data_IF_832572323053
#
_entry.id   IF_832572323053
#
_cell.length_a   1.000
_cell.length_b   1.000
_cell.length_c   1.000
_cell.angle_alpha   90.00
_cell.angle_beta   90.00
_cell.angle_gamma   90.00
#
_symmetry.space_group_name_H-M   'P 1'
#
loop_
_entity.id
_entity.type
_entity.pdbx_description
1 polymer ?
#
# COMPACT_ATOMS: atom_id res chain seq x y z
N UNK A 1 5.97 -30.66 -10.47
CA UNK A 1 5.44 -30.16 -9.20
C UNK A 1 4.73 -29.38 -8.99
N UNK A 2 3.99 -29.60 -7.72
CA UNK A 2 2.99 -29.26 -7.07
C UNK A 2 3.27 -27.73 -6.99
N UNK A 3 2.78 -26.98 -7.84
CA UNK A 3 2.18 -24.95 -7.36
C UNK A 3 2.04 -25.03 -6.15
N UNK A 4 2.06 -24.41 -5.24
CA UNK A 4 1.92 -24.09 -3.88
C UNK A 4 0.75 -23.94 -4.27
N UNK A 5 -0.29 -24.24 -2.97
CA UNK A 5 -1.98 -23.93 -3.15
C UNK A 5 -1.94 -22.54 -2.81
N UNK A 6 -2.27 -21.69 -3.81
CA UNK A 6 -2.35 -20.60 -2.69
C UNK A 6 -3.72 -20.17 -2.84
N UNK A 7 -4.24 -20.23 -1.32
CA UNK A 7 -5.50 -19.48 -0.90
C UNK A 7 -6.15 -20.40 0.33
N UNK A 8 -6.93 -19.31 1.10
CA UNK A 8 -7.20 -18.46 1.43
C UNK A 8 -6.32 -18.02 3.36
N UNK A 9 -5.59 -16.64 3.07
CA UNK A 9 -5.04 -16.71 4.81
C UNK A 9 -5.14 -14.91 4.06
N UNK A 10 -5.90 -14.19 5.06
CA UNK A 10 -5.73 -12.71 5.41
C UNK A 10 -4.39 -12.23 4.92
N UNK A 11 -4.83 -10.82 4.11
CA UNK A 11 -3.91 -9.99 3.65
C UNK A 11 -3.65 -8.88 4.62
N UNK A 12 -2.28 -8.32 4.69
CA UNK A 12 -2.52 -6.86 5.01
C UNK A 12 -1.43 -6.17 3.91
N UNK A 13 -1.94 -5.63 3.29
CA UNK A 13 -1.06 -4.62 1.72
C UNK A 13 -0.44 -3.78 2.04
N UNK A 14 -0.03 -2.90 3.60
CA UNK A 14 0.33 -1.81 3.43
C UNK A 14 1.00 -1.89 4.92
N UNK A 15 2.11 -1.75 4.83
CA UNK A 15 3.16 -2.13 6.52
C UNK A 15 4.51 -1.48 5.63
N UNK A 16 4.94 -1.20 6.88
CA UNK A 16 6.48 -0.48 6.82
C UNK A 16 7.12 -1.26 8.12
N UNK A 17 8.36 -1.67 7.87
CA UNK A 17 9.28 -1.95 9.10
C UNK A 17 10.56 -1.41 9.49
N UNK A 18 11.23 -1.28 10.52
CA UNK A 18 11.97 0.21 10.84
C UNK A 18 13.10 -0.92 11.80
N UNK A 19 14.16 -1.37 11.13
CA UNK A 19 15.15 -2.25 11.75
C UNK A 19 15.29 -3.48 12.50
N UNK A 20 15.88 -3.99 13.32
CA UNK A 20 16.34 -3.57 14.45
C UNK A 20 17.72 -2.63 14.01
N UNK A 21 17.93 -1.83 14.66
CA UNK A 21 18.90 -0.56 14.11
C UNK A 21 20.47 -1.73 13.82
N UNK A 22 20.40 -2.68 14.65
CA UNK A 22 21.76 -3.46 14.88
C UNK A 22 22.24 -4.45 13.76
N UNK A 23 21.01 -4.42 12.88
CA UNK A 23 21.42 -5.06 11.64
C UNK A 23 20.80 -4.74 10.45
N UNK A 24 20.11 -3.36 10.43
CA UNK A 24 19.40 -2.73 9.27
C UNK A 24 19.36 -1.20 9.61
N UNK A 25 20.95 -0.39 10.20
CA UNK A 25 20.93 1.02 10.42
C UNK A 25 19.99 2.08 9.33
N UNK A 26 19.52 2.88 9.70
CA UNK A 26 19.18 3.85 8.15
C UNK A 26 20.47 4.34 8.30
N UNK A 27 20.26 4.98 7.01
CA UNK A 27 21.53 5.64 6.28
C UNK A 27 21.72 7.14 7.04
N UNK A 28 23.24 7.12 6.61
CA UNK A 28 23.34 8.70 7.33
C UNK A 28 22.36 9.90 6.64
N UNK A 29 21.51 9.59 5.78
CA UNK A 29 20.99 10.81 5.07
C UNK A 29 19.42 10.48 5.13
N UNK A 30 18.90 9.53 5.56
CA UNK A 30 17.83 8.92 6.30
C UNK A 30 17.04 10.73 6.19
N UNK A 31 15.75 10.39 5.97
CA UNK A 31 14.54 11.69 5.53
C UNK A 31 13.64 11.86 7.05
N UNK A 32 13.86 11.04 7.50
CA UNK A 32 13.28 11.02 9.28
C UNK A 32 14.03 9.77 10.14
N UNK A 33 13.73 9.58 11.26
CA UNK A 33 14.36 8.83 12.38
C UNK A 33 13.18 8.21 13.03
N UNK A 34 12.75 6.91 12.52
CA UNK A 34 11.43 6.60 13.25
C UNK A 34 11.85 5.74 14.78
N UNK A 35 10.93 5.50 15.59
CA UNK A 35 11.11 4.49 16.12
C UNK A 35 10.98 3.15 15.90
N UNK A 36 12.35 1.70 16.11
CA UNK A 36 12.09 0.33 16.08
C UNK A 36 10.92 -0.21 15.89
N UNK A 37 10.10 -0.61 14.49
CA UNK A 37 9.88 -1.37 14.31
C UNK A 37 9.72 -2.70 13.44
N UNK A 38 10.51 -3.72 14.08
CA UNK A 38 10.85 -5.15 13.07
C UNK A 38 10.17 -5.59 12.65
N UNK A 39 10.42 -6.66 12.20
CA UNK A 39 9.46 -7.51 11.22
C UNK A 39 9.06 -8.50 12.49
N UNK A 40 9.87 -9.07 13.27
CA UNK A 40 9.02 -9.68 14.38
C UNK A 40 7.85 -9.29 15.05
N UNK A 41 7.98 -7.34 15.12
CA UNK A 41 6.59 -7.04 15.95
C UNK A 41 5.70 -6.88 14.74
N UNK A 42 5.54 -6.81 13.62
CA UNK A 42 5.06 -7.24 12.79
C UNK A 42 4.45 -8.37 12.83
N UNK A 43 5.34 -9.03 12.68
CA UNK A 43 4.73 -11.16 12.74
C UNK A 43 4.01 -11.62 13.71
N UNK A 44 4.85 -10.68 15.12
CA UNK A 44 3.65 -11.33 16.21
C UNK A 44 2.43 -10.67 16.29
N UNK A 45 2.26 -9.21 15.48
CA UNK A 45 0.84 -8.37 15.60
C UNK A 45 0.04 -9.27 14.29
N UNK A 46 0.25 -9.94 13.47
CA UNK A 46 -0.32 -10.56 12.26
C UNK A 46 -0.67 -11.88 12.61
N UNK A 47 0.14 -12.59 13.37
CA UNK A 47 -0.42 -13.74 13.92
C UNK A 47 -1.48 -13.65 15.54
N UNK A 48 -1.57 -12.43 16.29
CA UNK A 48 -2.75 -12.44 16.84
C UNK A 48 -3.77 -11.73 16.42
N UNK A 49 -3.84 -11.01 15.03
CA UNK A 49 -5.19 -10.40 14.26
C UNK A 49 -5.41 -11.76 13.18
N UNK A 50 -4.88 -12.51 12.81
CA UNK A 50 -5.40 -14.02 12.08
C UNK A 50 -4.98 -13.27 10.25
N UNK A 51 -3.73 -12.77 10.62
CA UNK A 51 -3.43 -12.01 8.58
C UNK A 51 -2.25 -13.07 8.81
N UNK A 52 -2.35 -13.38 7.80
CA UNK A 52 -1.47 -14.65 6.71
C UNK A 52 -0.38 -14.47 6.66
N UNK A 53 -0.79 -13.23 5.35
CA UNK A 53 -0.03 -12.75 4.26
C UNK A 53 0.55 -11.15 4.75
N UNK A 54 1.49 -10.93 3.93
CA UNK A 54 1.52 -9.10 4.51
C UNK A 54 2.27 -8.64 2.82
N UNK A 55 2.27 -7.66 3.20
CA UNK A 55 3.04 -6.48 2.08
C UNK A 55 3.54 -5.26 2.82
N UNK A 56 5.38 -5.58 2.35
CA UNK A 56 6.27 -4.86 3.08
C UNK A 56 6.73 -3.49 1.93
N UNK A 57 5.69 -2.58 2.20
CA UNK A 57 6.22 -0.98 1.66
C UNK A 57 7.53 -0.47 1.79
N UNK A 58 8.65 -0.54 0.80
CA UNK A 58 9.91 0.07 1.54
C UNK A 58 9.26 1.46 2.09
N UNK A 59 9.72 1.87 3.22
CA UNK A 59 10.20 2.73 4.08
C UNK A 59 10.83 3.91 3.42
N UNK A 60 10.16 5.37 3.38
CA UNK A 60 11.19 6.10 3.20
C UNK A 60 12.72 6.54 3.44
N UNK A 61 13.10 6.27 5.12
CA UNK A 61 13.88 6.35 5.78
C UNK A 61 15.24 5.81 4.71
N UNK A 62 14.31 4.25 4.86
CA UNK A 62 15.67 3.29 3.84
C UNK A 62 16.21 3.61 2.33
N UNK A 63 15.36 4.90 1.47
CA UNK A 63 15.41 4.78 0.31
C UNK A 63 15.32 4.24 -0.42
N UNK A 64 16.49 3.48 -1.42
CA UNK A 64 16.51 2.25 -2.33
C UNK A 64 17.70 1.09 -1.62
N UNK A 65 17.70 1.10 -0.29
CA UNK A 65 18.08 -0.22 0.69
C UNK A 65 17.45 -1.10 1.08
N UNK A 66 16.64 -1.89 0.24
CA UNK A 66 15.99 -2.91 0.65
C UNK A 66 16.14 -3.93 1.31
N UNK A 67 17.29 -4.01 2.10
CA UNK A 67 18.20 -5.07 2.52
C UNK A 67 17.12 -6.06 3.80
N UNK A 68 16.44 -4.73 4.68
CA UNK A 68 15.33 -4.87 5.40
C UNK A 68 14.14 -5.75 4.93
N UNK A 69 13.80 -5.07 3.80
CA UNK A 69 12.52 -5.99 3.74
C UNK A 69 12.74 -7.05 2.85
N UNK A 70 14.21 -7.20 1.67
CA UNK A 70 14.71 -8.80 1.64
C UNK A 70 14.76 -9.31 2.78
N UNK A 71 14.99 -9.45 3.73
CA UNK A 71 15.21 -10.18 4.60
C UNK A 71 14.34 -10.56 5.27
N UNK A 72 13.09 -9.70 5.82
CA UNK A 72 12.07 -10.23 6.46
C UNK A 72 11.24 -11.09 5.20
N UNK A 73 11.17 -10.53 4.03
CA UNK A 73 10.18 -11.79 3.09
C UNK A 73 10.68 -12.90 3.18
N UNK A 74 12.17 -13.47 2.83
CA UNK A 74 13.13 -14.91 3.27
C UNK A 74 12.90 -15.12 4.48
N UNK A 75 12.78 -14.30 5.52
CA UNK A 75 12.29 -15.20 6.86
C UNK A 75 10.61 -15.80 6.88
N UNK A 76 9.87 -14.72 6.28
CA UNK A 76 8.72 -14.87 5.87
C UNK A 76 7.81 -16.48 5.43
N UNK A 77 8.60 -17.42 4.38
CA UNK A 77 8.24 -18.67 4.05
C UNK A 77 7.71 -18.50 2.45
N UNK A 78 7.47 -17.35 2.17
CA UNK A 78 6.56 -16.90 1.03
C UNK A 78 5.15 -15.99 1.47
N UNK A 79 5.49 -15.60 2.87
CA UNK A 79 3.91 -14.99 3.21
C UNK A 79 4.00 -14.08 2.69
N UNK A 80 4.91 -13.20 2.39
CA UNK A 80 5.71 -11.64 2.52
C UNK A 80 5.65 -10.90 1.52
N UNK A 81 5.24 -10.34 0.63
CA UNK A 81 5.91 -9.43 -0.58
C UNK A 81 6.20 -8.34 -0.67
N UNK A 82 6.91 -7.54 -0.96
CA UNK A 82 7.70 -6.09 -1.39
C UNK A 82 7.21 -5.32 -2.14
N UNK A 83 6.91 -4.14 -1.82
CA UNK A 83 6.68 -2.70 -2.33
C UNK A 83 7.92 -1.84 -2.51
N UNK A 84 9.42 -1.68 -3.55
CA UNK A 84 10.30 -1.09 -3.38
C UNK A 84 10.29 0.63 -3.74
N UNK A 85 11.38 1.09 -3.35
CA UNK A 85 11.62 2.10 -3.80
C UNK A 85 12.75 2.20 -4.87
N UNK A 86 12.59 2.62 -6.33
CA UNK A 86 13.29 2.73 -7.29
C UNK A 86 13.84 4.02 -8.21
N UNK A 87 14.73 4.30 -8.34
CA UNK A 87 15.15 5.24 -9.58
C UNK A 87 15.54 5.21 -11.08
N UNK A 88 15.73 6.07 -11.55
CA UNK A 88 16.72 6.22 -12.80
C UNK A 88 17.65 5.49 -12.62
N UNK A 89 18.06 5.77 -11.94
CA UNK A 89 19.74 4.76 -11.68
C UNK A 89 19.92 3.24 -11.35
N UNK A 90 18.46 2.47 -10.80
CA UNK A 90 18.23 1.47 -10.89
C UNK A 90 18.56 0.30 -12.21
N UNK A 91 19.30 -0.36 -12.40
CA UNK A 91 19.50 -1.64 -13.45
C UNK A 91 18.70 -2.44 -13.49
N UNK A 92 18.41 -3.00 -14.91
CA UNK A 92 17.35 -4.69 -15.05
C UNK A 92 17.67 -5.52 -13.98
N UNK A 93 19.23 -5.70 -13.51
CA UNK A 93 19.79 -6.56 -13.35
C UNK A 93 19.66 -6.61 -11.39
N UNK A 94 19.40 -5.23 -10.95
CA UNK A 94 18.86 -4.93 -9.90
C UNK A 94 17.38 -5.24 -9.89
N UNK A 95 16.52 -4.81 -10.73
CA UNK A 95 15.26 -5.27 -11.01
C UNK A 95 15.16 -6.44 -10.60
N UNK A 96 15.72 -7.36 -11.63
CA UNK A 96 15.94 -9.03 -11.38
C UNK A 96 15.75 -9.63 -9.66
N UNK A 97 17.01 -9.32 -9.51
CA UNK A 97 17.27 -9.35 -8.09
C UNK A 97 16.22 -9.05 -6.77
N UNK A 98 15.40 -8.20 -7.30
CA UNK A 98 14.29 -7.99 -6.60
C UNK A 98 13.19 -7.97 -6.44
N UNK A 99 12.90 -8.76 -7.79
CA UNK A 99 11.37 -9.65 -8.26
C UNK A 99 11.97 -11.23 -7.55
N UNK A 100 13.44 -11.54 -7.34
CA UNK A 100 13.51 -12.54 -6.93
C UNK A 100 13.72 -13.04 -5.22
N UNK A 101 14.08 -11.81 -5.05
CA UNK A 101 13.70 -11.33 -3.64
C UNK A 101 12.63 -11.11 -3.04
N UNK A 102 11.32 -11.36 -4.26
CA UNK A 102 9.80 -11.22 -3.56
C UNK A 102 9.39 -9.76 -3.29
N UNK A 103 9.98 -8.75 -4.22
CA UNK A 103 8.97 -7.27 -4.54
C UNK A 103 8.11 -7.90 -5.85
N UNK A 104 7.04 -7.11 -5.80
CA UNK A 104 5.85 -7.34 -6.64
C UNK A 104 5.58 -5.84 -7.03
N UNK A 105 6.07 -4.77 -6.61
CA UNK A 105 5.59 -3.33 -7.50
C UNK A 105 6.71 -2.23 -6.77
N UNK A 106 6.16 -1.11 -7.36
CA UNK A 106 6.95 0.22 -6.92
C UNK A 106 6.20 1.37 -6.18
N UNK A 107 7.11 2.20 -5.59
CA UNK A 107 5.77 3.03 -5.01
C UNK A 107 6.41 5.18 -5.05
N UNK A 108 5.26 5.83 -5.76
CA UNK A 108 5.43 6.90 -6.22
C UNK A 108 5.24 7.69 -4.96
N UNK A 109 5.77 8.63 -4.48
CA UNK A 109 5.36 9.12 -3.56
C UNK A 109 4.94 10.67 -4.02
N UNK A 110 3.76 10.91 -3.90
CA UNK A 110 3.71 12.52 -4.62
C UNK A 110 3.24 13.53 -3.13
N UNK A 111 3.59 13.11 -2.27
CA UNK A 111 2.94 13.86 -0.99
C UNK A 111 4.06 15.26 -0.73
N UNK A 112 3.86 16.38 -1.24
CA UNK A 112 4.31 18.07 -1.26
C UNK A 112 5.34 17.65 0.00
N UNK A 113 5.39 16.98 1.27
CA UNK A 113 6.35 17.22 2.06
C UNK A 113 7.27 16.23 1.99
N UNK A 114 7.52 15.19 0.96
CA UNK A 114 8.20 13.62 1.36
C UNK A 114 9.07 13.88 0.25
N UNK A 115 10.38 13.46 -0.26
CA UNK A 115 11.18 13.87 -0.90
C UNK A 115 10.78 12.77 -2.29
N UNK A 116 11.19 12.85 -3.58
CA UNK A 116 10.90 12.27 -4.58
C UNK A 116 10.93 12.67 -6.32
N UNK A 117 10.94 12.31 -6.88
CA UNK A 117 10.51 12.74 -8.35
C UNK A 117 8.88 12.71 -8.77
N UNK A 118 8.96 14.14 -9.35
CA UNK A 118 7.24 14.36 -9.74
C UNK A 118 7.40 14.61 -11.12
N UNK A 119 8.44 14.23 -11.94
CA UNK A 119 8.00 14.65 -13.33
C UNK A 119 7.03 13.33 -13.56
N UNK A 120 5.95 13.21 -14.46
CA UNK A 120 4.98 12.75 -14.22
C UNK A 120 5.31 11.76 -15.47
N UNK A 121 6.67 12.09 -16.67
CA UNK A 121 6.75 11.39 -17.79
C UNK A 121 8.01 10.50 -17.53
N UNK A 122 9.11 10.74 -16.06
CA UNK A 122 10.01 10.11 -15.79
C UNK A 122 9.22 8.97 -14.93
N UNK A 123 8.45 9.29 -13.61
CA UNK A 123 7.76 8.30 -12.78
C UNK A 123 6.49 7.70 -14.17
N UNK A 124 6.35 7.46 -15.05
CA UNK A 124 5.55 6.45 -16.10
C UNK A 124 7.08 5.93 -16.82
N UNK A 125 7.69 6.16 -16.84
CA UNK A 125 8.65 5.58 -17.42
C UNK A 125 9.11 4.09 -16.63
N UNK A 126 9.29 4.65 -15.33
CA UNK A 126 9.52 3.71 -14.13
C UNK A 126 8.53 2.75 -14.06
N UNK A 127 7.18 3.27 -14.44
CA UNK A 127 6.12 2.33 -14.44
C UNK A 127 6.02 1.47 -15.76
N UNK A 128 6.46 1.78 -16.28
CA UNK A 128 6.36 1.19 -17.74
C UNK A 128 7.60 -0.48 -17.61
N UNK A 129 8.78 0.46 -17.16
CA UNK A 129 10.18 -0.62 -16.67
C UNK A 129 9.74 -2.03 -15.78
N UNK A 130 8.89 -1.91 -14.72
CA UNK A 130 8.21 -2.49 -14.41
C UNK A 130 7.34 -3.91 -14.92
N UNK A 131 6.71 -3.17 -15.72
CA UNK A 131 5.77 -4.30 -16.28
C UNK A 131 5.69 -5.70 -16.95
N UNK A 132 7.08 -5.95 -17.32
CA UNK A 132 7.32 -7.26 -17.83
C UNK A 132 7.41 -8.10 -16.59
N UNK A 133 8.04 -7.63 -15.21
CA UNK A 133 7.87 -8.50 -14.01
C UNK A 133 6.56 -8.40 -13.62
N UNK A 134 5.15 -7.93 -14.08
CA UNK A 134 4.06 -8.64 -13.57
C UNK A 134 4.16 -7.41 -12.42
N UNK A 135 4.42 -6.40 -12.11
CA UNK A 135 4.47 -5.50 -10.85
C UNK A 135 3.48 -4.46 -11.33
N UNK A 136 2.98 -4.21 -9.98
CA UNK A 136 2.29 -2.84 -9.75
C UNK A 136 3.21 -1.93 -9.34
N UNK A 137 2.55 -0.15 -9.81
CA UNK A 137 2.96 1.32 -9.00
C UNK A 137 1.82 1.26 -7.98
N UNK A 138 2.31 1.77 -6.97
CA UNK A 138 1.51 2.16 -5.93
C UNK A 138 1.94 3.81 -6.10
N UNK A 139 0.66 4.34 -5.80
CA UNK A 139 0.55 5.85 -5.97
C UNK A 139 0.42 6.70 -4.12
N UNK A 140 0.90 7.03 -4.12
CA UNK A 140 0.46 7.98 -2.80
C UNK A 140 0.43 9.58 -2.83
N UNK A 141 -0.97 9.89 -2.74
CA UNK A 141 -0.86 11.22 -3.05
C UNK A 141 -2.15 12.03 -2.52
N UNK A 142 -2.91 12.95 -2.19
CA UNK A 142 -4.06 13.60 -2.00
C UNK A 142 -4.94 13.76 -3.67
N UNK A 143 -6.01 13.51 -3.42
CA UNK A 143 -6.94 13.32 -4.36
C UNK A 143 -6.85 14.30 -6.03
N UNK A 144 -6.66 15.90 -5.57
CA UNK A 144 -6.51 17.07 -6.21
C UNK A 144 -4.96 16.33 -6.81
N UNK A 145 -3.72 16.09 -6.06
CA UNK A 145 -2.10 16.28 -6.44
C UNK A 145 -2.39 14.69 -7.44
N UNK A 146 -3.50 13.75 -7.34
CA UNK A 146 -3.19 12.59 -8.09
C UNK A 146 -4.05 12.59 -9.38
N UNK A 147 -4.70 13.34 -9.34
CA UNK A 147 -5.45 13.36 -10.60
C UNK A 147 -5.12 13.83 -11.94
N UNK A 148 -3.76 14.89 -12.29
CA UNK A 148 -3.49 15.27 -13.12
C UNK A 148 -2.46 13.85 -13.53
N UNK A 149 -1.69 13.27 -12.51
CA UNK A 149 -0.85 12.43 -13.33
C UNK A 149 -2.17 11.10 -13.94
N UNK A 150 -2.98 10.52 -13.03
CA UNK A 150 -4.03 9.76 -13.29
C UNK A 150 -4.67 9.87 -14.76
N UNK A 151 -5.01 11.20 -15.03
CA UNK A 151 -5.31 11.54 -16.64
C UNK A 151 -4.03 11.53 -17.34
N UNK A 152 -2.83 11.81 -17.56
CA UNK A 152 -1.58 11.87 -17.80
C UNK A 152 -1.36 9.86 -18.06
N UNK A 153 -1.74 9.33 -17.30
CA UNK A 153 -1.51 7.48 -16.87
C UNK A 153 -3.17 7.22 -17.36
N UNK A 154 -4.04 7.36 -18.25
CA UNK A 154 -5.61 6.97 -18.53
C UNK A 154 -5.28 5.75 -19.33
N UNK A 155 -3.97 5.79 -19.93
CA UNK A 155 -3.73 4.54 -21.14
C UNK A 155 -2.95 3.52 -20.34
N UNK A 156 -2.24 3.98 -19.12
CA UNK A 156 -0.65 3.03 -18.54
C UNK A 156 -1.55 1.81 -18.41
N UNK A 157 -1.28 0.39 -18.81
CA UNK A 157 -1.67 -1.21 -18.79
C UNK A 157 -0.62 -1.38 -17.71
N UNK A 158 0.37 -1.09 -17.04
CA UNK A 158 1.01 -1.22 -15.91
C UNK A 158 -0.26 -1.56 -14.72
N UNK A 159 -0.93 -2.17 -13.73
CA UNK A 159 -1.88 -2.21 -12.69
C UNK A 159 -0.85 -0.99 -11.47
N UNK A 160 -1.90 -0.33 -11.15
CA UNK A 160 -1.66 0.78 -11.03
C UNK A 160 -2.42 0.98 -9.19
N UNK A 161 -2.04 1.17 -8.20
CA UNK A 161 -2.60 1.24 -6.41
C UNK A 161 -2.85 2.51 -6.59
N UNK A 162 -3.98 2.98 -6.10
CA UNK A 162 -4.13 4.17 -5.54
C UNK A 162 -3.98 3.90 -3.79
N UNK A 163 -3.09 4.89 -3.47
CA UNK A 163 -2.76 4.77 -1.45
C UNK A 163 -3.68 5.00 -0.74
N UNK A 164 -4.39 4.69 0.36
CA UNK A 164 -5.06 5.21 1.53
C UNK A 164 -6.24 6.09 0.81
N UNK A 165 -6.66 5.40 -0.44
CA UNK A 165 -8.10 5.70 -0.82
C UNK A 165 -7.68 7.50 -1.12
N UNK A 166 -6.70 7.79 -1.66
CA UNK A 166 -6.20 9.21 -2.19
C UNK A 166 -6.21 9.83 -1.02
N UNK A 167 -5.79 9.84 -0.01
CA UNK A 167 -6.23 10.66 1.38
C UNK A 167 -7.01 11.49 1.18
N UNK A 168 -8.16 11.37 1.79
CA UNK A 168 -9.03 11.94 2.01
C UNK A 168 -9.68 12.76 3.06
N UNK A 169 -10.22 14.15 3.31
CA UNK A 169 -10.31 14.32 4.82
C UNK A 169 -11.73 14.13 5.02
N UNK A 170 -12.48 13.03 5.87
CA UNK A 170 -13.53 12.65 6.13
C UNK A 170 -14.04 13.42 7.21
N UNK A 171 -13.41 14.40 7.80
CA UNK A 171 -14.36 15.17 8.82
C UNK A 171 -14.62 16.69 7.69
N UNK A 172 -14.30 16.35 6.35
CA UNK A 172 -14.86 17.86 5.99
C UNK A 172 -16.10 16.81 4.56
N UNK A 173 -16.55 17.85 4.03
CA UNK A 173 -17.30 17.23 2.96
C UNK A 173 -16.32 16.97 1.95
N UNK A 174 -16.67 15.57 0.99
CA UNK A 174 -15.88 15.46 -0.09
C UNK A 174 -16.40 16.07 -1.42
N UNK A 175 -15.28 16.56 -1.92
CA UNK A 175 -15.27 16.80 -3.44
C UNK A 175 -16.45 16.41 -4.21
N UNK A 176 -17.27 16.65 -5.05
CA UNK A 176 -18.44 15.78 -5.55
C UNK A 176 -17.44 15.39 -7.29
N UNK A 177 -16.91 16.55 -7.85
CA UNK A 177 -15.88 16.21 -8.87
C UNK A 177 -15.23 15.74 -9.03
N UNK A 178 -14.08 16.23 -8.04
CA UNK A 178 -13.08 14.97 -7.59
C UNK A 178 -13.46 13.23 -7.59
N UNK A 179 -14.43 13.23 -6.52
CA UNK A 179 -15.16 11.65 -6.60
C UNK A 179 -15.22 11.13 -7.94
N UNK A 180 -16.24 11.84 -8.54
CA UNK A 180 -16.75 11.53 -9.90
C UNK A 180 -15.28 11.06 -11.15
N UNK A 181 -14.53 11.99 -10.89
CA UNK A 181 -12.98 11.72 -11.52
C UNK A 181 -12.64 10.34 -11.42
N UNK A 182 -12.19 10.18 -9.79
CA UNK A 182 -11.44 9.22 -9.19
C UNK A 182 -11.68 7.74 -9.56
N UNK A 183 -13.90 7.73 -9.49
CA UNK A 183 -14.34 6.77 -10.51
C UNK A 183 -14.51 6.27 -11.61
N UNK A 184 -14.49 7.18 -12.26
CA UNK A 184 -14.01 7.19 -14.02
C UNK A 184 -12.52 6.59 -14.07
N UNK A 185 -11.74 6.94 -13.26
CA UNK A 185 -10.16 6.69 -13.07
C UNK A 185 -10.28 4.63 -12.64
N UNK A 186 -11.27 4.77 -11.79
CA UNK A 186 -11.33 3.26 -11.39
C UNK A 186 -12.00 2.17 -12.19
N UNK A 187 -12.49 2.46 -12.85
CA UNK A 187 -13.17 1.82 -13.93
C UNK A 187 -12.37 1.09 -15.18
N UNK A 188 -11.12 1.85 -15.24
CA UNK A 188 -10.12 0.84 -16.07
C UNK A 188 -9.69 -0.31 -15.06
N UNK A 189 -9.35 -1.58 -15.50
CA UNK A 189 -9.17 -2.65 -15.52
C UNK A 189 -7.83 -2.97 -14.77
N UNK A 190 -7.25 -1.80 -14.91
CA UNK A 190 -5.69 -1.75 -14.20
C UNK A 190 -5.37 -0.93 -13.12
N UNK A 191 -6.56 -0.53 -12.48
CA UNK A 191 -6.95 0.49 -11.63
C UNK A 191 -7.32 0.05 -10.08
N UNK A 192 -6.66 -0.09 -9.20
CA UNK A 192 -6.68 -0.65 -7.69
C UNK A 192 -6.44 0.54 -6.35
N UNK A 193 -7.66 0.53 -5.48
CA UNK A 193 -7.03 1.07 -4.55
C UNK A 193 -7.26 0.67 -3.25
N UNK A 194 -6.48 1.30 -2.23
CA UNK A 194 -6.28 0.36 -0.69
C UNK A 194 -7.31 1.43 -0.34
N UNK A 195 -8.09 0.56 0.94
CA UNK A 195 -9.19 1.04 1.31
C UNK A 195 -8.60 1.24 2.85
N UNK A 196 -7.44 1.63 3.22
CA UNK A 196 -6.53 2.12 3.92
C UNK A 196 -6.28 3.17 4.85
N UNK A 197 -5.79 3.94 6.19
CA UNK A 197 -5.55 4.99 6.65
C UNK A 197 -6.61 5.37 7.27
N UNK A 198 -7.84 4.94 7.20
CA UNK A 198 -9.06 5.59 8.17
C UNK A 198 -8.58 6.53 9.54
N UNK A 199 -7.79 6.68 10.33
CA UNK A 199 -7.12 7.06 11.26
C UNK A 199 -6.33 8.27 10.45
N UNK A 200 -6.02 8.20 9.23
CA UNK A 200 -5.69 9.45 8.74
C UNK A 200 -6.86 10.21 8.32
N UNK A 201 -7.60 9.78 7.29
CA UNK A 201 -8.72 10.03 7.00
C UNK A 201 -9.70 10.99 8.29
N UNK A 202 -9.78 10.69 9.12
CA UNK A 202 -10.05 11.25 10.33
C UNK A 202 -9.46 11.80 10.72
N UNK A 203 -8.42 12.63 10.94
CA UNK A 203 -8.01 13.55 11.10
C UNK A 203 -6.97 12.80 12.40
N UNK A 204 -7.04 11.76 12.99
CA UNK A 204 -5.99 11.19 13.70
C UNK A 204 -7.28 11.52 15.26
N UNK A 205 -8.57 11.39 14.84
CA UNK A 205 -9.80 10.73 15.75
C UNK A 205 -9.38 9.46 15.94
N UNK A 206 -9.82 8.81 17.61
CA UNK A 206 -9.64 7.79 17.79
C UNK A 206 -10.77 6.97 16.78
N UNK A 207 -10.82 5.62 17.27
CA UNK A 207 -11.62 4.85 16.28
C UNK A 207 -13.09 4.58 17.26
N UNK A 208 -14.10 3.46 16.52
CA UNK A 208 -14.04 3.18 15.64
C UNK A 208 -14.26 3.56 14.41
N UNK A 209 -14.90 4.75 14.66
CA UNK A 209 -15.32 5.41 13.33
C UNK A 209 -16.51 5.21 11.82
N UNK A 210 -17.60 4.74 13.22
CA UNK A 210 -18.62 4.08 12.15
C UNK A 210 -19.17 5.78 11.73
N UNK A 211 -18.83 6.97 11.64
CA UNK A 211 -19.03 7.78 10.63
C UNK A 211 -18.48 7.64 9.64
N UNK A 212 -17.69 6.85 9.20
CA UNK A 212 -17.28 6.61 7.77
C UNK A 212 -16.80 5.61 7.22
N UNK A 213 -18.38 4.78 7.74
CA UNK A 213 -18.32 3.80 7.11
C UNK A 213 -18.96 3.76 5.43
N UNK A 214 -20.29 4.85 5.57
CA UNK A 214 -20.69 5.12 4.25
C UNK A 214 -19.64 5.44 2.95
N UNK A 215 -18.86 6.64 3.26
CA UNK A 215 -17.61 7.01 3.10
C UNK A 215 -16.83 5.88 2.06
N UNK A 216 -16.30 4.97 3.14
CA UNK A 216 -15.31 3.68 2.53
C UNK A 216 -16.00 2.76 1.82
N UNK A 217 -17.53 2.53 1.71
CA UNK A 217 -18.24 1.74 0.65
C UNK A 217 -18.49 2.56 -0.79
N UNK A 218 -18.50 3.66 -0.60
CA UNK A 218 -18.68 4.46 -1.39
C UNK A 218 -17.38 4.47 -2.75
N UNK A 219 -16.19 4.56 -1.90
CA UNK A 219 -14.74 3.89 -2.80
C UNK A 219 -14.60 2.36 -2.88
N UNK A 220 -15.43 1.60 -1.92
CA UNK A 220 -15.43 0.08 -2.38
C UNK A 220 -16.08 -0.30 -3.81
N UNK A 221 -17.20 0.03 -3.77
CA UNK A 221 -18.30 -0.12 -4.78
C UNK A 221 -17.88 0.39 -6.43
N UNK A 222 -16.89 1.52 -6.25
CA UNK A 222 -16.15 1.86 -7.78
C UNK A 222 -15.30 0.63 -8.48
N UNK A 223 -14.30 0.03 -7.16
CA UNK A 223 -13.67 -1.08 -7.62
C UNK A 223 -13.46 -2.23 -6.59
N UNK A 224 -14.86 -3.04 -6.53
CA UNK A 224 -15.39 -4.32 -5.95
C UNK A 224 -14.03 -5.38 -5.66
N UNK A 225 -14.20 -5.41 -7.16
CA UNK A 225 -13.16 -6.81 -7.76
C UNK A 225 -10.99 -6.06 -7.30
N UNK A 226 -11.16 -4.82 -7.25
CA UNK A 226 -9.56 -4.22 -6.83
C UNK A 226 -9.65 -3.20 -5.92
N UNK A 227 -10.33 -3.33 -5.27
CA UNK A 227 -10.24 -3.06 -3.49
C UNK A 227 -9.33 -3.68 -2.70
N UNK A 228 -8.19 -3.06 -1.80
CA UNK A 228 -7.71 -3.88 -1.05
C UNK A 228 -7.42 -3.45 0.48
N UNK A 229 -6.98 -3.86 0.68
CA UNK A 229 -6.71 -3.41 2.59
C UNK A 229 -5.20 -3.44 2.88
N UNK A 230 -4.58 -2.83 4.02
CA UNK A 230 -3.68 -2.75 4.42
C UNK A 230 -4.07 -1.97 6.11
N UNK A 231 -2.90 -2.37 7.01
CA UNK A 231 -3.07 -1.38 8.37
C UNK A 231 -2.47 -0.54 8.46
N UNK A 232 -1.69 -0.44 7.86
CA UNK A 232 -0.24 1.00 7.28
C UNK A 232 0.66 1.01 8.79
N UNK A 233 0.73 -0.25 9.48
CA UNK A 233 0.98 -0.66 10.30
C UNK A 233 2.80 -0.16 10.35
N UNK A 234 3.48 0.28 10.67
CA UNK A 234 3.18 1.22 12.85
C UNK A 234 2.90 2.96 12.37
N UNK A 235 2.53 3.11 11.61
CA UNK A 235 1.92 4.12 11.48
C UNK A 235 2.19 5.70 11.58
N UNK A 236 3.51 5.62 10.83
CA UNK A 236 4.47 6.57 11.15
C UNK A 236 3.86 8.03 10.59
N UNK A 237 4.32 9.22 10.84
CA UNK A 237 3.65 10.31 10.63
C UNK A 237 1.97 10.83 10.50
N UNK A 238 2.13 10.14 11.49
CA UNK A 238 0.30 10.62 11.97
C UNK A 238 -0.38 11.55 12.86
N UNK A 239 -1.26 12.26 12.74
CA UNK A 239 -1.87 13.00 14.02
C UNK A 239 -2.56 11.95 14.99
N UNK A 240 -2.15 12.70 16.28
CA UNK A 240 -2.82 12.05 17.46
C UNK A 240 -2.26 10.86 17.78
N UNK A 241 -2.60 9.45 18.57
CA UNK A 241 -1.95 8.55 18.54
C UNK A 241 -2.11 7.44 17.71
N UNK A 242 -1.40 6.41 17.68
CA UNK A 242 -1.57 5.11 17.43
C UNK A 242 -2.75 4.76 17.21
N UNK A 243 -3.64 4.34 16.13
CA UNK A 243 -4.75 3.66 15.88
C UNK A 243 -4.50 1.84 16.39
N UNK A 244 -5.25 1.61 17.27
CA UNK A 244 -5.39 -0.07 17.84
C UNK A 244 -5.59 -0.85 16.33
N UNK A 245 -4.83 -1.56 16.09
CA UNK A 245 -4.67 -2.24 14.45
C UNK A 245 -5.93 -3.42 14.75
N UNK A 246 -6.01 -3.51 15.62
CA UNK A 246 -7.95 -4.91 15.87
C UNK A 246 -8.66 -3.66 15.38
N UNK A 247 -8.91 -2.82 15.97
CA UNK A 247 -10.03 -1.60 15.25
C UNK A 247 -10.35 -1.39 13.94
N UNK A 248 -9.11 -1.49 13.08
CA UNK A 248 -8.73 -1.15 11.55
C UNK A 248 -9.25 -2.10 11.02
N UNK A 249 -8.63 -3.39 11.73
CA UNK A 249 -9.38 -4.81 10.92
C UNK A 249 -10.48 -4.73 10.97
N UNK A 250 -11.46 -4.55 12.17
CA UNK A 250 -12.63 -4.68 12.74
C UNK A 250 -13.53 -3.51 11.76
N UNK A 251 -13.04 -2.75 11.25
CA UNK A 251 -13.42 -1.28 10.47
C UNK A 251 -13.68 -1.41 9.19
N UNK A 252 -12.42 -2.16 8.51
CA UNK A 252 -12.81 -2.89 7.23
C UNK A 252 -13.66 -4.22 6.82
N UNK A 253 -13.57 -5.07 7.85
CA UNK A 253 -15.02 -6.09 8.06
C UNK A 253 -16.39 -5.55 8.29
N UNK A 254 -16.58 -4.39 8.72
CA UNK A 254 -17.58 -4.17 8.57
C UNK A 254 -17.84 -2.67 7.66
N UNK A 255 -17.11 -2.43 7.04
CA UNK A 255 -17.01 -1.67 5.14
C UNK A 255 -17.67 -2.71 4.71
N UNK A 256 -17.05 -4.28 4.68
CA UNK A 256 -17.39 -5.08 3.76
C UNK A 256 -18.52 -5.75 4.43
N UNK A 257 -20.01 -5.54 4.06
CA UNK A 257 -21.07 -5.78 4.62
C UNK A 257 -21.55 -7.35 3.96
N UNK A 258 -20.82 -8.13 3.44
CA UNK A 258 -21.31 -9.63 3.01
C UNK A 258 -20.03 -10.51 3.23
N UNK A 259 -20.01 -11.47 3.24
CA UNK A 259 -18.68 -12.46 3.18
C UNK A 259 -18.05 -12.05 2.16
N UNK A 260 -18.99 -12.58 0.85
CA UNK A 260 -18.43 -12.23 -0.49
C UNK A 260 -17.35 -10.87 -0.70
N UNK A 261 -17.84 -9.78 0.21
CA UNK A 261 -17.11 -8.41 0.07
C UNK A 261 -15.54 -8.88 0.91
N UNK A 262 -15.87 -9.34 2.13
CA UNK A 262 -14.65 -9.92 2.66
C UNK A 262 -13.79 -10.83 2.31
N UNK A 263 -14.31 -11.65 1.68
CA UNK A 263 -13.36 -12.84 1.03
C UNK A 263 -12.50 -11.82 0.24
N UNK A 264 -13.33 -11.15 -1.40
CA UNK A 264 -12.53 -10.12 -1.99
C UNK A 264 -11.67 -9.73 -2.02
N UNK A 265 -12.02 -8.28 -0.61
CA UNK A 265 -10.82 -7.21 -0.13
C UNK A 265 -9.60 -8.20 0.40
N UNK A 266 -10.03 -8.89 1.84
CA UNK A 266 -8.83 -9.51 2.54
C UNK A 266 -8.16 -10.40 1.68
N UNK A 267 -8.87 -11.30 0.81
CA UNK A 267 -8.34 -12.32 0.40
C UNK A 267 -7.96 -12.60 -0.85
N UNK A 268 -8.69 -12.54 -1.77
CA UNK A 268 -8.68 -12.68 -3.23
C UNK A 268 -8.06 -11.78 -3.97
N UNK A 269 -8.65 -10.39 -3.80
CA UNK A 269 -8.08 -9.14 -4.79
C UNK A 269 -6.33 -9.36 -4.43
N UNK A 270 -6.19 -9.00 -3.08
CA UNK A 270 -4.67 -8.90 -3.32
C UNK A 270 -3.61 -10.56 -3.46
N UNK A 271 -4.27 -11.46 -3.27
CA UNK A 271 -3.71 -12.72 -3.65
C UNK A 271 -3.36 -12.59 -5.06
N UNK A 272 -4.73 -11.87 -6.32
CA UNK A 272 -4.48 -11.70 -7.55
C UNK A 272 -3.29 -10.49 -7.99
N UNK A 273 -3.39 -9.73 -6.97
CA UNK A 273 -2.23 -8.33 -7.22
C UNK A 273 -0.72 -8.78 -6.92
N UNK A 274 -0.71 -9.74 -6.03
CA UNK A 274 0.58 -9.79 -5.59
C UNK A 274 1.17 -11.24 -5.73
N UNK A 275 0.97 -11.75 -6.92
CA UNK A 275 1.26 -12.90 -7.13
C UNK A 275 2.80 -13.41 -7.75
#
# INVERSE_FOLDING_TARGET
MSSPTNAPGMWDCHTHIYGPWDRFPLPANAAYTPAPAPFSDLLALHQRLGIEHGVLVQAAPYGTDHSAILAAIAESGGHYRGVGLIDETTTDEQLQVLHDGGLRGIRFNLMGHLPGARDPQKLRQLAERVAPFGWHVLVHGELHTLLPFLDQWKDLKTPLVIDHMARPDFTQPLDREELAALKKHLEHSARWIKLSGIDRAMQGQPGPWPQALDYVREFLEYAPERAIWGSDWPHPNIKGSPPDDRQLLDFIQQVCDSPALKQAVLVDNPARLYR
#
